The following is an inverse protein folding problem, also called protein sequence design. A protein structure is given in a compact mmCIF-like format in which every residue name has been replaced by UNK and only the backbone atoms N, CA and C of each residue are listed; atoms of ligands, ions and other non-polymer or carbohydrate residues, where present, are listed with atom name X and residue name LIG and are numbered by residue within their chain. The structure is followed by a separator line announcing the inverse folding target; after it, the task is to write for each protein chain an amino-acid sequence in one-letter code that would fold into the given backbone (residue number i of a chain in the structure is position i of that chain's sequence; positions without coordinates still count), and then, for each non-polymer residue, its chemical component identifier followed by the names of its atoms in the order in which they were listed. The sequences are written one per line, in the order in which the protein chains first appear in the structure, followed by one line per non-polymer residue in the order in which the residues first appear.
data_IF_099641103842
#
_entry.id   IF_099641103842
#
_cell.length_a   1.000
_cell.length_b   1.000
_cell.length_c   1.000
_cell.angle_alpha   90.00
_cell.angle_beta   90.00
_cell.angle_gamma   90.00
#
_symmetry.space_group_name_H-M   'P 1'
#
loop_
_entity.id
_entity.type
_entity.pdbx_description
1 polymer ?
#
# COMPACT_ATOMS: atom_id res chain seq x y z
N UNK A 1 36.99 -29.65 -28.45
CA UNK A 1 35.96 -28.36 -28.52
C UNK A 1 35.36 -29.00 -26.85
N UNK A 2 35.43 -27.60 -26.42
CA UNK A 2 35.57 -27.46 -24.93
C UNK A 2 33.99 -26.13 -25.36
N UNK A 3 33.30 -26.55 -24.16
CA UNK A 3 31.81 -25.79 -24.83
C UNK A 3 32.14 -24.65 -23.76
N UNK A 4 32.09 -23.08 -23.71
CA UNK A 4 32.06 -22.59 -22.71
C UNK A 4 30.60 -22.20 -22.33
N UNK A 5 29.93 -22.43 -21.16
CA UNK A 5 28.60 -21.84 -20.97
C UNK A 5 28.54 -20.76 -19.80
N UNK A 6 28.74 -19.45 -20.44
CA UNK A 6 28.60 -18.21 -19.65
C UNK A 6 27.09 -17.98 -19.23
N UNK A 7 27.03 -18.88 -18.07
CA UNK A 7 25.91 -17.82 -17.20
C UNK A 7 25.63 -16.65 -16.91
N UNK A 8 24.74 -15.60 -17.69
CA UNK A 8 24.80 -14.63 -17.49
C UNK A 8 23.39 -14.22 -16.32
N UNK A 9 24.42 -14.23 -15.24
CA UNK A 9 23.42 -14.39 -13.51
C UNK A 9 23.05 -12.45 -14.06
N UNK A 10 21.78 -12.66 -14.43
CA UNK A 10 20.64 -11.04 -14.44
C UNK A 10 20.19 -11.05 -12.79
N UNK A 11 21.52 -10.12 -12.02
CA UNK A 11 20.67 -9.57 -10.91
C UNK A 11 20.10 -8.63 -11.45
N UNK A 12 18.58 -8.65 -11.24
CA UNK A 12 17.49 -7.95 -11.59
C UNK A 12 17.37 -6.79 -9.56
N UNK A 13 17.74 -6.32 -10.21
CA UNK A 13 18.07 -5.09 -9.21
C UNK A 13 16.68 -4.51 -9.03
N UNK A 14 15.61 -5.05 -7.85
CA UNK A 14 14.44 -4.50 -7.57
C UNK A 14 14.76 -3.50 -6.97
N UNK A 15 14.63 -2.22 -7.60
CA UNK A 15 14.75 -0.88 -6.36
C UNK A 15 13.55 -0.81 -5.61
N UNK A 16 13.61 -1.46 -4.30
CA UNK A 16 12.66 -1.48 -3.27
C UNK A 16 12.97 -0.06 -3.01
N UNK A 17 11.89 0.72 -3.79
CA UNK A 17 11.50 1.70 -2.96
C UNK A 17 10.78 1.63 -1.93
N UNK A 18 11.71 2.16 -0.56
CA UNK A 18 11.30 2.11 0.79
C UNK A 18 10.47 3.50 1.33
N UNK A 19 9.39 3.28 1.17
CA UNK A 19 8.32 4.57 1.79
C UNK A 19 9.35 4.98 3.08
N UNK A 20 9.64 6.51 3.14
CA UNK A 20 9.53 6.95 4.61
C UNK A 20 8.44 6.61 5.43
N UNK A 21 8.23 7.00 6.65
CA UNK A 21 7.01 6.69 8.14
C UNK A 21 6.26 7.35 7.88
N UNK A 22 6.02 9.04 7.01
CA UNK A 22 5.11 9.53 6.84
C UNK A 22 4.62 9.57 5.53
N UNK A 23 4.83 8.87 4.47
CA UNK A 23 4.77 8.59 3.03
C UNK A 23 3.53 7.31 3.46
N UNK A 24 4.38 5.93 4.30
CA UNK A 24 3.54 5.11 4.90
C UNK A 24 2.38 5.20 6.01
N UNK A 25 2.76 6.54 6.46
CA UNK A 25 1.13 6.78 7.15
C UNK A 25 -0.03 7.39 6.10
N UNK A 26 0.50 8.29 5.41
CA UNK A 26 -0.12 8.60 4.72
C UNK A 26 -1.66 7.66 3.40
N UNK A 27 -0.41 6.64 3.19
CA UNK A 27 -0.88 5.01 2.52
C UNK A 27 -1.94 4.49 3.46
N UNK A 28 -1.60 4.30 4.44
CA UNK A 28 -2.58 3.88 5.84
C UNK A 28 -3.63 4.67 5.62
N UNK A 29 -3.96 5.97 6.02
CA UNK A 29 -5.34 6.14 5.91
C UNK A 29 -6.09 6.71 4.45
N UNK A 30 -5.29 6.13 3.54
CA UNK A 30 -5.91 6.09 2.63
C UNK A 30 -6.89 4.58 1.75
N UNK A 31 -6.11 4.00 2.45
CA UNK A 31 -5.99 2.25 2.29
C UNK A 31 -7.26 1.84 3.17
N UNK A 32 -7.52 2.37 3.97
CA UNK A 32 -8.52 2.52 5.37
C UNK A 32 -9.45 2.78 4.96
N UNK A 33 -9.49 3.84 4.34
CA UNK A 33 -10.95 4.72 3.72
C UNK A 33 -11.52 3.50 3.05
N UNK A 34 -10.39 3.46 1.73
CA UNK A 34 -10.58 2.50 0.50
C UNK A 34 -11.24 1.01 1.21
N UNK A 35 -11.07 0.53 2.30
CA UNK A 35 -11.25 -1.38 3.04
C UNK A 35 -12.70 -1.03 3.59
N UNK A 36 -12.99 0.17 3.71
CA UNK A 36 -14.15 0.03 4.72
C UNK A 36 -15.52 1.03 3.61
N UNK A 37 -15.22 1.77 2.98
CA UNK A 37 -16.17 2.59 1.74
C UNK A 37 -16.26 2.30 0.84
N UNK A 38 -15.39 1.06 0.02
CA UNK A 38 -15.33 1.20 -1.14
C UNK A 38 -15.81 -0.95 -1.75
N UNK A 39 -14.10 -1.28 -2.52
CA UNK A 39 -14.51 -2.63 -2.78
C UNK A 39 -13.49 -3.59 -2.06
N UNK A 40 -13.12 -3.14 -0.81
CA UNK A 40 -12.21 -3.51 -0.20
C UNK A 40 -10.66 -3.98 -0.86
N UNK A 41 -9.85 -4.24 0.38
CA UNK A 41 -8.58 -4.71 -0.36
C UNK A 41 -8.47 -6.04 -0.94
N UNK A 42 -7.44 -6.73 -1.71
CA UNK A 42 -7.51 -7.79 -1.91
C UNK A 42 -6.92 -8.69 -0.66
N UNK A 43 -6.83 -9.83 -0.55
CA UNK A 43 -6.03 -10.64 0.37
C UNK A 43 -4.87 -10.63 0.52
N UNK A 44 -4.50 -10.05 -0.80
CA UNK A 44 -2.45 -9.86 -0.99
C UNK A 44 -2.32 -8.81 -0.10
N UNK A 45 -3.26 -7.53 -0.29
CA UNK A 45 -3.31 -6.05 -0.28
C UNK A 45 -3.58 -5.98 1.32
N UNK A 46 -4.46 -6.65 1.99
CA UNK A 46 -4.39 -7.00 3.62
C UNK A 46 -3.20 -7.51 4.20
N UNK A 47 -3.10 -8.77 3.79
CA UNK A 47 -1.22 -9.21 4.21
C UNK A 47 -0.28 -8.45 4.18
N UNK A 48 0.25 -7.87 2.73
CA UNK A 48 1.13 -7.08 2.85
C UNK A 48 1.14 -5.84 3.67
N UNK A 49 -0.04 -4.90 3.64
CA UNK A 49 -0.43 -4.10 4.42
C UNK A 49 -0.07 -4.55 6.10
N UNK A 50 -0.80 -5.12 6.43
CA UNK A 50 -0.71 -5.78 8.07
C UNK A 50 1.06 -6.32 8.21
N UNK A 51 1.46 -7.22 7.39
CA UNK A 51 3.29 -7.38 7.66
C UNK A 51 3.77 -6.17 7.89
N UNK A 52 3.78 -4.90 6.46
CA UNK A 52 4.38 -3.74 6.70
C UNK A 52 4.13 -3.21 7.65
N UNK A 53 3.14 -3.04 8.69
CA UNK A 53 2.54 -1.95 9.59
C UNK A 53 2.62 -2.82 10.68
N UNK A 54 3.38 -3.19 11.61
CA UNK A 54 3.79 -3.55 13.17
C UNK A 54 2.93 -2.81 14.16
N UNK A 55 1.87 -1.80 13.54
CA UNK A 55 0.96 -0.93 14.86
C UNK A 55 -0.36 -1.14 14.13
N UNK A 56 0.04 -1.34 12.96
CA UNK A 56 -1.75 -0.95 12.12
C UNK A 56 -2.34 -2.32 11.56
N UNK A 57 -3.00 -2.81 12.37
CA UNK A 57 -3.66 -3.95 11.39
C UNK A 57 -4.65 -3.04 10.82
N UNK A 58 -4.90 -3.46 9.24
CA UNK A 58 -5.81 -2.24 8.99
C UNK A 58 -7.42 -3.46 8.72
N UNK A 59 -7.47 -4.28 8.68
CA UNK A 59 -8.44 -5.02 8.97
C UNK A 59 -9.38 -4.68 10.54
N UNK A 60 -8.28 -4.53 11.32
CA UNK A 60 -9.19 -4.76 12.91
C UNK A 60 -8.78 -3.40 13.49
N UNK A 61 -7.90 -2.47 12.89
CA UNK A 61 -7.71 -0.93 13.61
C UNK A 61 -8.45 0.17 13.11
N UNK A 62 -9.65 -0.08 14.02
CA UNK A 62 -10.75 1.67 13.61
C UNK A 62 -10.21 3.02 13.44
N UNK A 63 -10.97 3.28 12.53
CA UNK A 63 -10.69 4.96 12.19
C UNK A 63 -10.38 5.75 13.20
N UNK A 64 -10.76 6.07 14.42
CA UNK A 64 -10.90 6.72 15.62
C UNK A 64 -9.45 6.92 16.28
N UNK A 65 -8.54 5.58 15.97
CA UNK A 65 -7.35 5.09 16.12
C UNK A 65 -6.40 5.75 15.34
N UNK A 66 -6.58 5.78 13.63
CA UNK A 66 -5.66 6.53 12.95
C UNK A 66 -6.00 8.21 12.67
N UNK A 67 -6.95 8.20 13.52
CA UNK A 67 -6.95 10.17 14.20
C UNK A 67 -5.77 10.69 15.28
N UNK A 68 -5.24 9.40 15.62
CA UNK A 68 -4.21 9.81 16.74
C UNK A 68 -2.90 10.58 15.95
N UNK A 69 -2.81 9.97 14.39
CA UNK A 69 -1.70 10.59 13.47
C UNK A 69 -2.13 11.41 12.26
N UNK A 70 -2.33 12.35 12.68
CA UNK A 70 -1.92 13.83 11.49
C UNK A 70 -2.06 13.19 10.08
N UNK A 71 -0.84 12.66 9.61
CA UNK A 71 -0.58 11.64 8.32
C UNK A 71 -1.52 11.05 7.91
N UNK A 72 -2.29 9.91 8.96
CA UNK A 72 -2.96 8.76 8.25
C UNK A 72 -4.29 9.70 8.42
N UNK A 73 -4.39 10.30 9.34
CA UNK A 73 -6.07 11.27 8.96
C UNK A 73 -6.02 11.85 7.62
N UNK A 74 -5.04 12.25 7.44
CA UNK A 74 -4.94 13.75 6.21
C UNK A 74 -5.02 12.41 4.99
N UNK A 75 -4.31 11.03 5.08
CA UNK A 75 -4.31 10.37 3.86
C UNK A 75 -6.01 9.73 3.64
N UNK A 76 -6.72 9.34 4.99
CA UNK A 76 -7.89 9.07 5.02
C UNK A 76 -8.57 10.00 4.41
N UNK A 77 -9.03 11.47 4.61
CA UNK A 77 -9.61 12.66 4.15
C UNK A 77 -9.61 12.78 2.83
N UNK A 78 -8.05 12.72 2.53
CA UNK A 78 -7.92 12.54 0.68
C UNK A 78 -8.08 11.29 0.13
N UNK A 79 -8.34 10.47 0.75
CA UNK A 79 -8.93 9.33 -0.03
C UNK A 79 -10.49 9.48 -0.34
N UNK A 80 -10.94 9.60 0.70
CA UNK A 80 -12.74 10.43 1.20
C UNK A 80 -12.52 11.35 -0.06
N UNK A 81 -11.72 12.48 -0.38
CA UNK A 81 -12.45 13.37 -1.16
C UNK A 81 -12.18 13.05 -2.92
N UNK A 82 -11.32 12.10 -2.42
CA UNK A 82 -11.48 11.32 -4.44
C UNK A 82 -12.40 10.19 -4.75
N UNK A 83 -12.69 9.91 -3.43
CA UNK A 83 -13.48 8.56 -3.94
C UNK A 83 -13.44 7.24 -4.15
N UNK A 84 -13.70 6.07 -4.43
CA UNK A 84 -13.67 4.82 -4.53
C UNK A 84 -12.68 5.09 -5.82
N UNK A 85 -13.42 5.61 -7.14
CA UNK A 85 -12.61 5.13 -8.64
C UNK A 85 -11.34 6.63 -8.24
N UNK A 86 -11.38 7.48 -7.56
CA UNK A 86 -9.83 8.37 -7.36
C UNK A 86 -9.01 7.48 -6.59
N UNK A 87 -9.78 6.93 -5.58
CA UNK A 87 -8.35 6.59 -4.71
C UNK A 87 -7.80 5.26 -5.54
N UNK A 88 -8.57 4.31 -5.93
CA UNK A 88 -8.08 3.19 -6.35
C UNK A 88 -6.95 3.88 -7.93
N UNK A 89 -7.50 4.85 -8.77
CA UNK A 89 -6.66 5.15 -9.93
C UNK A 89 -5.25 5.75 -8.99
N UNK A 90 -5.16 6.58 -8.21
CA UNK A 90 -4.54 7.23 -7.75
C UNK A 90 -3.28 5.70 -7.10
N UNK A 91 -3.72 4.93 -6.45
CA UNK A 91 -3.42 3.73 -5.73
C UNK A 91 -2.54 2.68 -7.19
N UNK A 92 -3.34 2.42 -8.15
CA UNK A 92 -2.87 2.47 -9.46
C UNK A 92 -1.39 2.75 -9.93
N UNK A 93 -1.61 4.20 -10.05
CA UNK A 93 -0.52 5.00 -10.71
C UNK A 93 0.78 4.94 -9.51
N UNK A 94 0.47 4.52 -8.34
CA UNK A 94 1.04 4.73 -7.22
C UNK A 94 1.92 3.31 -7.34
N UNK A 95 1.17 2.02 -7.94
CA UNK A 95 2.10 0.87 -7.97
C UNK A 95 1.58 -0.21 -7.12
N UNK A 96 0.51 0.06 -6.05
CA UNK A 96 -0.49 -0.23 -5.48
C UNK A 96 -1.91 -0.85 -5.57
N UNK A 97 -2.08 -0.83 -7.21
CA UNK A 97 -3.60 -1.29 -7.69
C UNK A 97 -3.76 -3.00 -7.34
N UNK A 98 -2.58 -3.69 -7.21
CA UNK A 98 -2.79 -4.72 -7.34
C UNK A 98 -2.98 -5.42 -5.97
N UNK A 99 -3.10 -4.56 -4.69
CA UNK A 99 -3.67 -4.72 -3.75
C UNK A 99 -4.89 -4.19 -3.03
N UNK A 100 -5.78 -3.46 -4.50
CA UNK A 100 -7.12 -2.68 -4.39
C UNK A 100 -8.02 -3.46 -4.51
N UNK A 101 -9.64 -4.06 -4.98
CA UNK A 101 -10.54 -5.02 -5.64
C UNK A 101 -10.88 -3.95 -6.30
#
# INVERSE_FOLDING_TARGET
MRKILIATLMTLSTTLYALSPNEMLVVIGAVKFYNENCGGLTQTGIKKMNNSLEHFDMDNTPVAVLERSKMAFSGYQTAKKFGCFGTKNEANKAGYGQYIN
#
